data_IF_847974365638
#
_entry.id   IF_847974365638
#
_cell.length_a   1.000
_cell.length_b   1.000
_cell.length_c   1.000
_cell.angle_alpha   90.00
_cell.angle_beta   90.00
_cell.angle_gamma   90.00
#
_symmetry.space_group_name_H-M   'P 1'
#
loop_
_entity.id
_entity.type
_entity.pdbx_description
1 polymer ?
#
# COMPACT_ATOMS: atom_id res chain seq x y z
N UNK A 1 -55.47 -53.00 55.11
CA UNK A 1 -54.60 -51.71 55.00
C UNK A 1 -53.34 -51.94 54.24
N UNK A 2 -53.28 -51.65 52.76
CA UNK A 2 -52.71 -51.49 51.95
C UNK A 2 -52.25 -50.75 51.81
N UNK A 3 -50.45 -50.96 51.54
CA UNK A 3 -49.56 -49.88 51.29
C UNK A 3 -48.85 -50.28 50.05
N UNK A 4 -49.28 -49.24 49.14
CA UNK A 4 -48.62 -49.17 47.52
C UNK A 4 -47.32 -49.15 47.91
N UNK A 5 -46.66 -49.75 47.35
CA UNK A 5 -45.44 -49.46 46.55
C UNK A 5 -44.88 -48.92 45.58
N UNK A 6 -45.13 -47.83 45.37
CA UNK A 6 -44.28 -46.67 44.47
C UNK A 6 -43.41 -47.48 44.01
N UNK A 7 -43.09 -47.82 42.89
CA UNK A 7 -41.87 -48.15 42.02
C UNK A 7 -41.71 -47.07 41.13
N UNK A 8 -40.14 -46.76 41.94
CA UNK A 8 -39.57 -45.55 40.75
C UNK A 8 -39.29 -46.45 39.55
N UNK A 9 -39.40 -45.44 38.46
CA UNK A 9 -38.94 -46.11 37.26
C UNK A 9 -37.89 -44.81 36.65
N UNK A 10 -36.61 -45.30 37.04
CA UNK A 10 -35.37 -44.82 36.72
C UNK A 10 -35.20 -44.51 34.87
N UNK A 11 -35.40 -43.58 34.30
CA UNK A 11 -35.57 -43.58 32.83
C UNK A 11 -33.76 -43.13 33.08
N UNK A 12 -33.05 -43.66 32.08
CA UNK A 12 -31.46 -43.31 32.04
C UNK A 12 -31.72 -42.03 30.64
N UNK A 13 -31.54 -40.84 31.13
CA UNK A 13 -31.16 -39.54 30.03
C UNK A 13 -30.13 -40.08 29.45
N UNK A 14 -29.93 -40.68 28.45
CA UNK A 14 -28.82 -40.57 27.35
C UNK A 14 -28.76 -39.52 26.45
N UNK A 15 -28.02 -38.71 27.25
CA UNK A 15 -27.40 -37.73 26.35
C UNK A 15 -26.61 -37.71 25.45
N UNK A 16 -26.99 -37.42 24.14
CA UNK A 16 -26.44 -38.11 23.13
C UNK A 16 -25.66 -36.07 22.51
N UNK A 17 -24.43 -36.48 23.57
CA UNK A 17 -23.84 -35.16 22.61
C UNK A 17 -23.52 -35.20 21.43
N UNK A 18 -24.30 -34.79 20.30
CA UNK A 18 -23.59 -34.23 19.06
C UNK A 18 -22.11 -33.47 19.46
N UNK A 19 -20.86 -33.76 19.46
CA UNK A 19 -19.65 -33.14 19.27
C UNK A 19 -19.98 -32.82 17.61
N UNK A 20 -20.50 -31.41 17.26
CA UNK A 20 -20.54 -30.82 15.97
C UNK A 20 -19.53 -30.59 15.73
N UNK A 21 -18.07 -31.02 15.07
CA UNK A 21 -16.71 -30.67 14.68
C UNK A 21 -16.98 -29.28 14.12
N UNK A 22 -16.67 -28.05 14.56
CA UNK A 22 -16.67 -26.83 14.30
C UNK A 22 -15.30 -26.98 13.30
N UNK A 23 -15.20 -27.88 11.56
CA UNK A 23 -14.76 -27.36 10.92
C UNK A 23 -14.20 -26.01 10.83
N UNK A 24 -12.80 -25.61 11.45
CA UNK A 24 -12.48 -24.37 11.44
C UNK A 24 -12.20 -23.97 9.87
N UNK A 25 -13.12 -23.78 9.26
CA UNK A 25 -12.83 -22.92 7.38
C UNK A 25 -11.92 -21.86 7.73
N UNK A 26 -10.51 -22.24 7.48
CA UNK A 26 -9.37 -21.71 7.54
C UNK A 26 -10.05 -20.19 6.56
N UNK A 27 -9.83 -19.43 6.99
CA UNK A 27 -10.01 -17.95 6.44
C UNK A 27 -9.06 -17.71 5.57
N UNK A 28 -9.23 -18.71 4.20
CA UNK A 28 -8.79 -18.23 3.32
C UNK A 28 -8.85 -16.61 2.96
N UNK A 29 -7.94 -16.20 3.22
CA UNK A 29 -7.28 -14.49 3.08
C UNK A 29 -7.20 -14.55 1.78
N UNK A 30 -8.89 -14.56 0.77
CA UNK A 30 -8.91 -14.00 -0.04
C UNK A 30 -7.86 -12.71 -0.44
N UNK A 31 -7.35 -12.69 -1.15
CA UNK A 31 -6.55 -11.34 -1.91
C UNK A 31 -7.70 -10.59 -2.13
N UNK A 32 -8.19 -9.48 -1.33
CA UNK A 32 -8.88 -8.66 -1.48
C UNK A 32 -8.72 -7.69 -2.29
N UNK A 33 -9.57 -8.31 -3.57
CA UNK A 33 -9.39 -7.09 -4.97
C UNK A 33 -9.98 -6.17 -4.84
N UNK A 34 -9.11 -5.04 -4.38
CA UNK A 34 -9.72 -3.65 -4.29
C UNK A 34 -10.37 -3.49 -5.56
N UNK A 35 -11.61 -2.57 -5.35
CA UNK A 35 -12.68 -2.63 -6.05
C UNK A 35 -12.02 -1.50 -7.46
N UNK A 36 -10.70 -1.16 -6.82
CA UNK A 36 -10.26 0.58 -7.31
C UNK A 36 -9.00 0.56 -6.71
N UNK A 37 -7.95 0.06 -8.36
CA UNK A 37 -6.37 0.68 -7.85
C UNK A 37 -6.16 1.97 -7.93
N UNK A 38 -5.46 2.11 -6.73
CA UNK A 38 -5.03 3.66 -6.23
C UNK A 38 -3.95 3.85 -5.68
N UNK A 39 -3.26 4.68 -6.58
CA UNK A 39 -2.16 5.41 -5.77
C UNK A 39 -1.95 6.82 -5.09
N UNK A 40 -1.41 7.04 -4.54
CA UNK A 40 -1.07 8.57 -4.01
C UNK A 40 0.57 9.19 -4.39
N UNK A 41 0.79 10.17 -4.43
CA UNK A 41 1.95 10.50 -4.09
C UNK A 41 2.03 12.03 -4.09
N UNK A 42 2.62 12.26 -3.01
CA UNK A 42 2.82 13.69 -1.86
C UNK A 42 4.42 14.09 -2.24
N UNK A 43 4.24 15.49 -2.73
CA UNK A 43 5.51 15.92 -2.84
C UNK A 43 5.73 17.16 -1.91
N UNK A 44 6.13 17.28 -1.06
CA UNK A 44 6.18 18.61 -0.01
C UNK A 44 7.89 19.17 -0.46
N UNK A 45 8.06 20.07 -0.82
CA UNK A 45 8.63 21.46 -0.80
C UNK A 45 9.48 21.66 1.09
N UNK A 46 10.55 21.26 1.72
CA UNK A 46 10.79 21.86 2.48
C UNK A 46 11.43 22.83 2.31
N UNK A 47 11.66 24.28 2.65
CA UNK A 47 12.29 25.72 2.18
C UNK A 47 13.25 25.92 2.86
N UNK A 48 13.30 25.08 4.25
CA UNK A 48 14.32 25.41 5.21
C UNK A 48 15.16 24.12 5.02
N UNK A 49 15.20 23.32 4.86
CA UNK A 49 15.88 21.99 4.88
C UNK A 49 16.44 22.14 3.30
N UNK A 50 15.55 22.65 2.52
CA UNK A 50 16.31 22.64 1.06
C UNK A 50 15.97 21.26 0.64
N UNK A 51 14.97 20.20 0.70
CA UNK A 51 14.45 18.86 0.27
C UNK A 51 13.22 19.24 -0.33
N UNK A 52 13.06 18.44 -1.43
CA UNK A 52 11.88 17.79 -1.83
C UNK A 52 11.43 16.28 -0.49
N UNK A 53 10.40 15.98 -0.08
CA UNK A 53 9.89 14.85 0.59
C UNK A 53 8.84 14.66 -0.37
N UNK A 54 9.20 12.92 -0.20
CA UNK A 54 8.02 12.42 -1.33
C UNK A 54 8.00 11.20 -0.56
N UNK A 55 6.04 11.19 -0.06
CA UNK A 55 5.61 9.91 -0.04
C UNK A 55 4.78 9.28 -1.08
N UNK A 56 5.02 8.22 -1.30
CA UNK A 56 4.14 7.11 -2.52
C UNK A 56 3.24 6.54 -1.41
N UNK A 57 1.62 6.17 -1.35
CA UNK A 57 0.93 5.48 -0.88
C UNK A 57 0.17 4.81 -1.76
N UNK A 58 0.43 3.30 -1.26
CA UNK A 58 -0.05 2.55 -2.75
C UNK A 58 -1.06 1.44 -1.77
N UNK A 59 -1.79 0.11 -1.95
CA UNK A 59 -2.20 -0.66 -1.47
C UNK A 59 -0.56 -1.50 -1.17
N UNK A 60 -0.79 -2.58 0.04
CA UNK A 60 0.59 -3.44 0.17
C UNK A 60 0.37 -4.17 -0.72
N UNK A 61 -0.70 -4.93 -1.07
CA UNK A 61 -0.81 -6.53 -1.31
C UNK A 61 -0.64 -6.10 -2.79
N UNK A 62 -1.08 -5.26 -3.48
CA UNK A 62 -1.16 -4.69 -4.67
C UNK A 62 0.59 -4.56 -5.02
N UNK A 63 0.90 -3.71 -4.12
CA UNK A 63 2.64 -2.99 -4.31
C UNK A 63 3.67 -4.34 -4.16
N UNK A 64 3.43 -5.34 -3.38
CA UNK A 64 3.86 -6.37 -2.94
C UNK A 64 3.40 -7.55 -4.32
N UNK A 65 2.55 -7.65 -5.04
CA UNK A 65 2.25 -8.37 -6.36
C UNK A 65 3.40 -7.90 -7.22
N UNK A 66 3.38 -6.89 -7.54
CA UNK A 66 4.19 -5.80 -8.79
C UNK A 66 5.58 -5.80 -8.05
N UNK A 67 5.91 -6.09 -7.35
CA UNK A 67 7.43 -6.12 -7.24
C UNK A 67 7.91 -7.98 -7.46
N UNK A 68 6.85 -8.44 -6.56
CA UNK A 68 7.03 -10.11 -6.72
C UNK A 68 6.66 -10.58 -8.27
N UNK A 69 5.97 -9.68 -9.37
CA UNK A 69 5.94 -9.44 -10.83
C UNK A 69 7.45 -9.62 -11.60
N UNK A 70 7.67 -8.02 -10.99
CA UNK A 70 8.79 -7.15 -11.47
C UNK A 70 10.31 -8.02 -11.50
N UNK A 71 10.21 -8.22 -10.35
CA UNK A 71 12.25 -9.49 -9.33
C UNK A 71 11.66 -10.87 -9.83
N UNK A 72 10.47 -11.52 -10.75
CA UNK A 72 10.38 -13.31 -11.39
C UNK A 72 10.55 -13.59 -9.51
N UNK A 73 10.77 -13.14 -8.61
CA UNK A 73 10.55 -13.76 -7.11
C UNK A 73 9.35 -13.36 -6.23
N UNK A 74 9.01 -13.96 -4.79
CA UNK A 74 8.32 -13.87 -3.89
C UNK A 74 9.04 -12.46 -3.27
N UNK A 75 7.93 -11.64 -3.54
CA UNK A 75 8.83 -10.41 -2.05
C UNK A 75 7.70 -10.62 -0.89
N UNK A 76 8.18 -10.27 0.52
CA UNK A 76 7.70 -10.30 1.45
C UNK A 76 7.83 -8.72 2.15
N UNK A 77 6.71 -7.57 2.13
CA UNK A 77 7.31 -7.03 2.23
C UNK A 77 6.77 -6.41 4.01
N UNK A 78 6.33 -7.57 4.30
CA UNK A 78 5.26 -7.28 5.93
C UNK A 78 6.14 -7.78 7.12
N UNK A 79 6.91 -8.77 6.36
CA UNK A 79 7.27 -9.83 7.52
C UNK A 79 8.89 -9.48 8.59
N UNK A 80 9.65 -8.27 7.68
CA UNK A 80 10.70 -8.06 8.54
C UNK A 80 11.76 -8.74 7.68
N UNK A 81 11.89 -9.92 7.11
CA UNK A 81 12.58 -10.72 6.83
C UNK A 81 13.59 -10.00 5.93
N UNK A 82 13.36 -9.35 5.14
CA UNK A 82 14.39 -8.87 3.75
C UNK A 82 14.40 -7.40 3.57
N UNK A 83 14.82 -6.48 4.68
CA UNK A 83 13.97 -5.11 4.87
C UNK A 83 15.53 -4.44 4.25
N UNK A 84 16.71 -4.88 3.60
CA UNK A 84 17.42 -4.10 3.16
C UNK A 84 16.68 -4.32 1.33
N UNK A 85 17.01 -5.76 0.94
CA UNK A 85 16.52 -6.07 -0.36
C UNK A 85 15.17 -5.61 -0.55
N UNK A 86 14.16 -5.60 0.69
CA UNK A 86 12.98 -4.38 -0.27
C UNK A 86 13.34 -3.43 0.00
N UNK A 87 13.90 -2.69 0.77
CA UNK A 87 14.34 -1.29 0.20
C UNK A 87 14.91 -1.16 -1.25
N UNK A 88 16.11 -1.97 -1.67
CA UNK A 88 16.36 -1.94 -3.36
C UNK A 88 15.34 -2.08 -4.00
N UNK A 89 14.30 -2.87 -3.86
CA UNK A 89 13.83 -3.32 -4.89
C UNK A 89 12.38 -1.91 -5.35
N UNK A 90 12.09 -1.63 -3.95
CA UNK A 90 11.41 -0.66 -3.72
C UNK A 90 11.69 0.56 -4.21
N UNK A 91 12.73 1.06 -4.30
CA UNK A 91 13.31 2.20 -4.92
C UNK A 91 13.49 1.87 -6.39
N UNK A 92 14.48 0.64 -7.05
CA UNK A 92 14.52 0.81 -8.12
C UNK A 92 12.98 0.56 -9.10
N UNK A 93 12.19 0.26 -8.19
CA UNK A 93 10.89 0.35 -9.10
C UNK A 93 10.42 1.45 -9.07
N UNK A 94 10.31 2.45 -7.84
CA UNK A 94 9.84 3.91 -8.01
C UNK A 94 10.67 4.57 -8.80
N UNK A 95 12.12 4.57 -9.09
CA UNK A 95 12.46 5.40 -9.50
C UNK A 95 12.56 5.05 -10.99
N UNK A 96 11.94 3.83 -12.04
CA UNK A 96 12.13 3.78 -12.99
C UNK A 96 10.23 4.04 -13.55
N UNK A 97 9.28 4.24 -12.25
CA UNK A 97 8.33 4.58 -12.72
C UNK A 97 7.47 5.86 -12.17
N UNK A 98 8.33 6.97 -11.42
CA UNK A 98 8.39 7.83 -10.95
C UNK A 98 9.79 9.26 -11.30
N UNK A 99 8.97 9.99 -12.04
CA UNK A 99 10.07 10.84 -12.54
C UNK A 99 10.03 12.46 -12.79
N UNK A 100 10.51 12.99 -11.56
CA UNK A 100 10.56 14.60 -11.32
C UNK A 100 11.65 15.08 -12.12
N UNK A 101 11.07 16.75 -12.44
CA UNK A 101 11.36 17.59 -12.88
C UNK A 101 11.00 18.72 -12.32
N UNK A 102 12.39 19.65 -11.60
CA UNK A 102 12.10 20.61 -11.44
C UNK A 102 13.01 21.89 -12.24
N UNK A 103 11.94 22.69 -12.31
CA UNK A 103 12.06 24.60 -13.37
C UNK A 103 13.58 23.64 -14.42
N UNK A 104 12.67 22.58 -14.86
CA UNK A 104 13.64 21.81 -16.42
C UNK A 104 14.39 21.13 -15.78
N UNK A 105 14.90 20.89 -14.95
CA UNK A 105 15.66 19.92 -14.47
C UNK A 105 15.68 18.53 -13.72
N UNK A 106 16.05 17.17 -14.26
CA UNK A 106 15.50 16.52 -13.56
C UNK A 106 16.46 15.68 -12.65
N UNK A 107 15.62 15.43 -11.29
CA UNK A 107 16.18 15.51 -9.70
C UNK A 107 16.24 13.74 -9.55
N UNK A 108 17.05 13.77 -8.69
CA UNK A 108 17.05 11.91 -8.32
C UNK A 108 16.61 11.89 -7.20
N UNK A 109 16.38 11.13 -6.69
CA UNK A 109 15.30 10.42 -5.32
C UNK A 109 16.29 9.90 -4.37
N UNK A 110 16.76 9.73 -3.73
CA UNK A 110 17.13 8.58 -2.62
C UNK A 110 15.84 7.88 -1.43
N UNK A 111 16.34 7.03 -1.05
CA UNK A 111 15.13 6.27 -0.30
C UNK A 111 15.19 6.49 0.97
N UNK A 112 14.17 6.86 1.74
CA UNK A 112 14.59 7.17 3.19
C UNK A 112 14.46 5.81 3.85
N UNK A 113 12.87 5.43 3.89
CA UNK A 113 11.96 4.11 4.09
C UNK A 113 10.93 3.75 3.58
N UNK A 114 10.18 2.49 4.04
CA UNK A 114 8.71 2.33 3.99
C UNK A 114 8.50 1.96 5.34
N UNK A 115 7.16 1.97 5.08
CA UNK A 115 6.15 1.39 6.52
C UNK A 115 4.76 0.85 5.77
N UNK A 116 4.45 0.34 6.27
CA UNK A 116 2.52 -0.54 6.45
C UNK A 116 1.88 -0.06 7.75
N UNK A 117 1.28 0.53 7.19
CA UNK A 117 -0.19 1.20 8.16
C UNK A 117 -1.38 0.45 7.40
N UNK A 118 -2.10 -0.22 8.22
CA UNK A 118 -3.72 -0.67 7.85
C UNK A 118 -3.37 -1.27 6.37
N UNK A 119 -3.50 -0.87 5.66
CA UNK A 119 -3.84 -1.69 4.30
C UNK A 119 -3.10 -0.57 3.01
N UNK A 120 -2.16 0.34 3.82
CA UNK A 120 -1.45 1.15 2.86
C UNK A 120 0.32 0.48 3.32
N UNK A 121 0.78 0.69 2.41
CA UNK A 121 2.10 0.65 2.22
C UNK A 121 2.42 2.43 1.97
N UNK A 122 3.34 2.76 2.49
CA UNK A 122 4.04 3.92 2.64
C UNK A 122 5.62 3.85 2.50
N UNK A 123 6.07 4.59 0.68
CA UNK A 123 7.42 4.74 0.41
C UNK A 123 7.88 5.64 0.83
N UNK A 124 8.75 6.60 1.39
CA UNK A 124 9.74 7.34 1.61
C UNK A 124 10.65 7.84 1.30
N UNK A 125 10.74 9.04 -0.39
CA UNK A 125 11.75 9.47 -0.90
C UNK A 125 12.27 11.05 -0.40
N UNK A 126 14.01 11.27 -0.56
CA UNK A 126 14.24 12.32 -0.70
C UNK A 126 14.98 13.15 -1.92
N UNK A 127 14.56 14.17 -2.21
CA UNK A 127 15.38 14.90 -2.49
C UNK A 127 16.49 16.24 -2.53
N UNK A 128 17.48 16.20 -2.47
CA UNK A 128 18.52 17.46 -1.62
C UNK A 128 18.74 18.36 -2.51
N UNK A 129 18.91 19.80 -2.06
CA UNK A 129 19.63 20.69 -2.38
C UNK A 129 18.78 21.78 -3.56
N UNK A 130 16.97 21.36 -3.07
CA UNK A 130 16.20 21.93 -3.45
C UNK A 130 15.97 23.43 -3.19
N UNK A 131 16.64 24.89 -3.49
CA UNK A 131 16.55 25.84 -2.98
C UNK A 131 15.29 26.60 -2.91
N UNK A 132 14.24 26.28 -4.63
CA UNK A 132 13.47 26.86 -4.76
C UNK A 132 12.61 25.81 -5.90
N UNK A 133 11.14 25.98 -6.04
CA UNK A 133 10.23 25.34 -6.95
C UNK A 133 9.56 26.01 -7.43
N UNK A 134 9.78 26.89 -9.13
CA UNK A 134 8.59 27.27 -9.67
C UNK A 134 7.74 26.64 -10.18
N UNK A 135 8.13 25.62 -10.92
CA UNK A 135 7.52 24.39 -11.83
C UNK A 135 8.04 22.90 -11.19
N UNK A 136 6.70 22.18 -11.08
CA UNK A 136 7.40 20.78 -10.97
C UNK A 136 6.64 19.90 -12.22
N UNK A 137 7.31 18.88 -12.91
CA UNK A 137 6.73 18.35 -14.08
C UNK A 137 7.01 16.62 -13.54
N UNK A 138 6.12 15.83 -13.07
CA UNK A 138 5.91 14.28 -12.57
C UNK A 138 5.60 13.89 -13.98
N UNK A 139 6.60 12.72 -14.20
CA UNK A 139 5.84 11.22 -15.18
C UNK A 139 5.06 10.45 -13.90
N UNK A 140 4.38 10.21 -13.72
CA UNK A 140 4.05 8.80 -12.91
C UNK A 140 3.29 7.73 -13.32
N UNK A 141 4.05 6.28 -13.83
CA UNK A 141 3.74 5.45 -14.09
C UNK A 141 3.97 4.34 -13.26
N UNK A 142 3.51 4.46 -11.61
CA UNK A 142 3.37 3.84 -10.26
C UNK A 142 2.17 2.99 -10.88
N UNK A 143 2.49 1.23 -11.04
CA UNK A 143 1.05 0.32 -10.92
C UNK A 143 0.37 0.28 -12.25
N UNK A 144 1.48 0.96 -13.35
CA UNK A 144 0.65 0.73 -14.63
C UNK A 144 1.40 -0.73 -15.25
N UNK A 145 2.22 -1.24 -14.71
CA UNK A 145 2.68 -2.48 -15.18
C UNK A 145 1.62 -3.52 -14.87
N UNK A 146 0.51 -3.85 -14.56
CA UNK A 146 -0.23 -4.97 -13.64
C UNK A 146 -1.95 -4.26 -13.63
N UNK A 147 -2.02 -2.79 -13.42
CA UNK A 147 -3.34 -2.38 -13.67
C UNK A 147 -4.06 -1.38 -14.57
N UNK A 148 -4.49 -1.87 -15.45
CA UNK A 148 -5.17 -0.67 -16.88
C UNK A 148 -6.41 0.19 -16.13
N UNK A 149 -6.67 0.30 -14.74
CA UNK A 149 -7.99 0.89 -14.33
C UNK A 149 -6.94 1.99 -13.63
N UNK A 150 -5.56 2.00 -13.43
CA UNK A 150 -5.04 2.64 -12.06
C UNK A 150 -5.23 3.94 -12.15
N UNK A 151 -5.43 4.32 -11.10
CA UNK A 151 -5.89 6.11 -10.63
C UNK A 151 -4.51 6.48 -9.71
N UNK A 152 -3.85 7.01 -9.84
CA UNK A 152 -3.13 8.36 -9.48
C UNK A 152 -3.27 9.36 -9.34
N UNK A 153 -3.67 9.84 -7.98
CA UNK A 153 -3.62 11.34 -7.33
C UNK A 153 -2.74 11.63 -6.86
N UNK A 154 -2.36 12.97 -6.86
CA UNK A 154 -0.74 13.33 -7.25
C UNK A 154 -1.14 15.10 -6.14
N UNK A 155 -0.59 14.68 -5.33
CA UNK A 155 -0.27 16.81 -4.70
C UNK A 155 1.34 16.90 -4.28
N UNK A 156 1.40 18.34 -4.94
CA UNK A 156 2.47 18.85 -4.27
C UNK A 156 1.87 20.30 -3.92
N UNK A 157 2.76 20.20 -3.21
CA UNK A 157 2.98 21.42 -1.46
C UNK A 157 4.68 22.35 -1.82
N UNK A 158 4.19 23.86 -2.18
CA UNK A 158 5.39 24.47 -2.42
C UNK A 158 4.75 25.54 -1.46
N UNK A 159 6.08 26.11 -0.27
CA UNK A 159 5.86 27.03 0.20
C UNK A 159 4.07 27.13 1.35
N UNK A 160 3.89 25.70 1.39
CA UNK A 160 2.55 25.62 2.06
C UNK A 160 0.77 25.91 1.50
N UNK A 161 1.28 26.24 0.05
CA UNK A 161 0.09 26.20 -1.36
C UNK A 161 0.55 24.44 -1.62
N UNK A 162 -0.77 24.02 -1.94
CA UNK A 162 -0.97 22.69 -2.04
C UNK A 162 -1.60 22.68 -3.67
N UNK A 163 -1.48 22.28 -4.52
CA UNK A 163 -1.74 21.61 -5.71
C UNK A 163 -1.82 20.02 -5.76
N UNK A 164 -3.10 19.99 -6.50
CA UNK A 164 -3.39 18.71 -6.76
C UNK A 164 -3.97 18.26 -7.96
N UNK A 165 -3.38 17.22 -8.49
CA UNK A 165 -3.95 16.53 -9.80
C UNK A 165 -4.45 14.87 -9.67
N UNK A 166 -5.25 14.65 -10.99
CA UNK A 166 -5.54 13.40 -10.83
C UNK A 166 -5.09 12.80 -12.21
N UNK A 167 -4.98 11.41 -12.41
CA UNK A 167 -4.61 11.12 -13.54
C UNK A 167 -5.11 9.58 -13.32
N UNK A 168 -5.72 9.16 -14.40
CA UNK A 168 -6.46 8.08 -14.82
C UNK A 168 -5.54 7.11 -15.85
N UNK A 169 -5.16 6.05 -16.04
CA UNK A 169 -4.61 5.23 -17.02
C UNK A 169 -5.03 5.64 -17.85
N UNK A 170 -4.70 5.56 -19.27
CA UNK A 170 -2.72 5.92 -19.37
C UNK A 170 -2.37 7.40 -19.39
N UNK A 171 -2.69 8.39 -18.48
CA UNK A 171 -2.48 9.77 -18.57
C UNK A 171 -1.18 9.64 -17.35
N UNK A 172 -0.29 9.99 -17.72
CA UNK A 172 0.92 9.51 -16.21
C UNK A 172 1.85 11.17 -16.61
N UNK A 173 1.57 11.70 -16.62
CA UNK A 173 2.47 13.86 -16.56
C UNK A 173 1.61 14.12 -16.33
N UNK A 174 2.40 14.83 -15.36
CA UNK A 174 1.19 16.07 -14.46
C UNK A 174 2.28 17.42 -14.42
N UNK A 175 2.16 18.55 -14.43
CA UNK A 175 3.02 19.69 -14.89
C UNK A 175 1.87 20.60 -13.69
N UNK A 176 2.47 21.64 -12.51
CA UNK A 176 1.93 22.29 -11.75
C UNK A 176 3.57 23.01 -11.70
N UNK A 177 2.54 24.20 -11.44
CA UNK A 177 3.39 25.70 -11.45
C UNK A 177 3.04 26.44 -10.19
N UNK A 178 4.13 27.12 -9.15
CA UNK A 178 3.55 27.75 -7.95
C UNK A 178 3.78 29.33 -8.48
#
# INVERSE_FOLDING_TARGET
MAIELYKWLLIPVFSLSMFTKVEKRGLNQENAVHPLHLATVEIDHNATDKTLEITCKTFWDDFESILSKVNKSKVDLVSGKDTIGNNKRILEYIKSHLQITIDGKPVQMSFVGYEKEDVVLYSYLQVDNISSVKKISVVNTLMHDMFDDQVSIMHVIVNGNRKSTKLDYPASVANIEF
#
